data_IF_929056511003
#
_entry.id   IF_929056511003
#
_cell.length_a   1.000
_cell.length_b   1.000
_cell.length_c   1.000
_cell.angle_alpha   90.00
_cell.angle_beta   90.00
_cell.angle_gamma   90.00
#
_symmetry.space_group_name_H-M   'P 1'
#
loop_
_entity.id
_entity.type
_entity.pdbx_description
1 polymer ?
#
# COMPACT_ATOMS: atom_id res chain seq x y z
N UNK A 1 6.90 -25.13 -15.71
CA UNK A 1 7.57 -23.84 -15.97
C UNK A 1 8.25 -23.95 -15.03
N UNK A 2 7.54 -23.82 -13.30
CA UNK A 2 8.27 -23.13 -12.14
C UNK A 2 9.20 -24.74 -11.60
N UNK A 3 8.75 -25.88 -11.77
CA UNK A 3 9.80 -26.95 -11.57
C UNK A 3 10.76 -27.14 -12.65
N UNK A 4 10.63 -26.85 -13.50
CA UNK A 4 11.50 -26.88 -14.47
C UNK A 4 12.98 -25.85 -14.57
N UNK A 5 12.61 -24.92 -13.56
CA UNK A 5 13.21 -23.38 -13.51
C UNK A 5 13.71 -23.24 -11.93
N UNK A 6 13.26 -24.40 -11.07
CA UNK A 6 13.43 -24.10 -9.72
C UNK A 6 14.49 -23.94 -9.45
N UNK A 7 16.03 -24.23 -10.21
CA UNK A 7 17.25 -23.90 -9.67
C UNK A 7 17.81 -22.69 -9.95
N UNK A 8 17.35 -22.30 -10.69
CA UNK A 8 17.74 -20.54 -11.42
C UNK A 8 16.67 -19.59 -10.91
N UNK A 9 15.65 -20.09 -10.18
CA UNK A 9 14.72 -19.06 -9.59
C UNK A 9 15.15 -18.52 -8.02
N UNK A 10 16.01 -20.85 -7.60
CA UNK A 10 16.31 -20.11 -6.19
C UNK A 10 17.62 -19.47 -5.95
N UNK A 11 18.70 -19.63 -7.08
CA UNK A 11 19.71 -18.84 -7.06
C UNK A 11 19.55 -17.56 -7.93
N UNK A 12 18.47 -17.29 -7.66
CA UNK A 12 17.97 -15.58 -7.94
C UNK A 12 18.71 -15.09 -9.56
N UNK A 13 18.51 -16.11 -10.62
CA UNK A 13 18.75 -16.05 -12.13
C UNK A 13 17.99 -15.98 -12.71
N UNK A 14 17.09 -16.57 -12.77
CA UNK A 14 15.67 -16.67 -13.63
C UNK A 14 15.30 -15.09 -13.60
N UNK A 15 15.19 -14.98 -15.03
CA UNK A 15 15.08 -13.61 -15.91
C UNK A 15 13.70 -13.79 -16.16
N UNK A 16 12.69 -12.06 -15.95
CA UNK A 16 11.69 -12.21 -16.79
C UNK A 16 10.58 -12.58 -15.43
N UNK A 17 8.88 -12.98 -15.62
CA UNK A 17 8.45 -13.78 -15.16
C UNK A 17 7.91 -15.19 -15.30
N UNK A 18 7.23 -16.11 -14.80
CA UNK A 18 6.89 -17.46 -14.88
C UNK A 18 6.14 -17.45 -16.30
N UNK A 19 5.36 -16.13 -16.52
CA UNK A 19 4.05 -16.10 -17.80
C UNK A 19 5.07 -15.77 -18.50
N UNK A 20 6.13 -15.22 -19.01
CA UNK A 20 6.75 -14.86 -20.10
C UNK A 20 7.57 -16.32 -20.53
N UNK A 21 7.54 -17.10 -19.44
CA UNK A 21 7.77 -18.30 -20.41
C UNK A 21 6.60 -19.22 -20.20
N UNK A 22 5.46 -19.11 -20.73
CA UNK A 22 4.50 -19.74 -21.07
C UNK A 22 4.42 -20.43 -22.57
N UNK A 23 3.84 -21.68 -23.20
CA UNK A 23 3.61 -21.68 -24.39
C UNK A 23 3.24 -20.95 -24.63
N UNK A 24 2.85 -20.23 -25.97
CA UNK A 24 2.67 -19.45 -27.19
C UNK A 24 1.23 -19.17 -26.63
N UNK A 25 0.24 -20.43 -26.83
CA UNK A 25 -1.42 -20.01 -27.13
C UNK A 25 -1.63 -20.23 -25.45
N UNK A 26 -0.75 -20.64 -24.25
CA UNK A 26 -0.95 -20.68 -22.94
C UNK A 26 -0.91 -18.90 -22.50
N UNK A 27 0.08 -18.40 -23.12
CA UNK A 27 0.38 -17.27 -23.02
C UNK A 27 -1.06 -16.35 -23.74
N UNK A 28 -1.25 -16.28 -24.57
CA UNK A 28 -2.87 -15.81 -25.25
C UNK A 28 -4.00 -15.84 -24.67
N UNK A 29 -3.99 -17.18 -23.82
CA UNK A 29 -5.25 -17.54 -23.14
C UNK A 29 -5.02 -16.98 -21.77
N UNK A 30 -3.65 -16.69 -21.07
CA UNK A 30 -3.62 -15.78 -19.78
C UNK A 30 -3.76 -14.37 -20.18
N UNK A 31 -3.17 -13.74 -21.24
CA UNK A 31 -3.33 -12.44 -21.62
C UNK A 31 -5.27 -12.12 -21.58
N UNK A 32 -5.52 -12.79 -22.46
CA UNK A 32 -6.98 -12.79 -22.59
C UNK A 32 -8.35 -12.38 -21.06
N UNK A 33 -7.45 -13.37 -20.35
CA UNK A 33 -8.07 -13.43 -18.99
C UNK A 33 -7.76 -11.78 -18.35
N UNK A 34 -6.31 -11.51 -18.17
CA UNK A 34 -6.20 -10.50 -17.79
C UNK A 34 -7.01 -9.27 -18.55
N UNK A 35 -6.71 -9.39 -19.52
CA UNK A 35 -7.88 -8.19 -20.15
C UNK A 35 -9.08 -8.29 -19.47
N UNK A 36 -10.03 -9.26 -19.69
CA UNK A 36 -11.31 -9.10 -19.17
C UNK A 36 -11.62 -8.59 -17.55
N UNK A 37 -10.62 -9.36 -16.77
CA UNK A 37 -10.54 -9.28 -15.61
C UNK A 37 -9.99 -7.83 -15.15
N UNK A 38 -8.96 -6.95 -16.33
CA UNK A 38 -8.69 -5.74 -15.51
C UNK A 38 -10.19 -4.89 -16.18
N UNK A 39 -10.86 -5.17 -17.33
CA UNK A 39 -11.79 -4.22 -17.80
C UNK A 39 -13.80 -4.69 -17.30
N UNK A 40 -13.77 -5.28 -16.63
CA UNK A 40 -14.64 -6.32 -16.00
C UNK A 40 -14.97 -6.09 -14.59
N UNK A 41 -13.56 -6.64 -14.38
CA UNK A 41 -13.43 -7.06 -12.64
C UNK A 41 -12.70 -5.84 -11.72
N UNK A 42 -11.60 -5.51 -12.13
CA UNK A 42 -10.91 -4.27 -11.78
C UNK A 42 -11.12 -2.64 -12.04
N UNK A 43 -11.98 -2.67 -12.72
CA UNK A 43 -11.94 -1.34 -13.15
C UNK A 43 -13.89 -1.24 -13.21
N UNK A 44 -14.63 -2.30 -12.54
CA UNK A 44 -16.04 -1.68 -12.20
C UNK A 44 -16.19 -0.72 -11.34
N UNK A 45 -17.46 -0.53 -11.28
CA UNK A 45 -17.58 0.72 -10.63
C UNK A 45 -17.59 0.32 -9.02
N UNK A 46 -18.14 -0.89 -8.87
CA UNK A 46 -17.99 -1.15 -7.20
C UNK A 46 -16.64 -0.91 -6.75
N UNK A 47 -16.00 -2.06 -7.66
CA UNK A 47 -14.22 -1.54 -7.19
C UNK A 47 -13.32 -0.63 -7.18
N UNK A 48 -13.77 0.70 -8.26
CA UNK A 48 -13.61 1.72 -8.55
C UNK A 48 -13.91 3.07 -7.73
N UNK A 49 -14.59 2.54 -6.54
CA UNK A 49 -15.79 3.58 -5.48
C UNK A 49 -14.91 3.44 -4.49
N UNK A 50 -14.50 1.87 -3.80
CA UNK A 50 -13.97 1.48 -2.79
C UNK A 50 -12.36 1.91 -3.15
N UNK A 51 -11.45 2.31 -4.05
CA UNK A 51 -10.33 2.87 -4.66
C UNK A 51 -10.31 3.97 -4.47
N UNK A 52 -11.35 4.90 -4.92
CA UNK A 52 -11.60 6.21 -4.38
C UNK A 52 -11.69 6.45 -3.26
N UNK A 53 -12.27 5.95 -2.35
CA UNK A 53 -12.21 6.09 -1.01
C UNK A 53 -11.61 5.46 -0.24
N UNK A 54 -10.65 4.96 -0.43
CA UNK A 54 -9.08 4.27 -0.05
C UNK A 54 -8.16 5.48 -0.26
N UNK A 55 -8.04 6.00 -1.39
CA UNK A 55 -7.22 7.45 -1.71
C UNK A 55 -7.63 8.47 -1.03
N UNK A 56 -9.01 8.67 -0.50
CA UNK A 56 -9.23 9.87 0.34
C UNK A 56 -8.91 9.84 1.49
N UNK A 57 -9.26 8.27 2.25
CA UNK A 57 -8.84 8.29 3.45
C UNK A 57 -7.33 7.78 3.61
N UNK A 58 -6.91 7.97 2.62
CA UNK A 58 -5.46 7.97 3.04
C UNK A 58 -4.59 9.22 2.78
N UNK A 59 -4.52 9.78 1.90
CA UNK A 59 -4.45 11.22 1.68
C UNK A 59 -4.84 12.06 2.88
N UNK A 60 -5.85 12.41 3.46
CA UNK A 60 -6.36 13.24 4.27
C UNK A 60 -5.62 12.57 5.83
N UNK A 61 -5.74 11.27 5.99
CA UNK A 61 -4.79 10.88 7.17
C UNK A 61 -3.16 11.39 6.99
N UNK A 62 -2.89 10.91 5.85
CA UNK A 62 -1.21 11.11 5.95
C UNK A 62 -1.56 13.03 6.02
N UNK A 63 -1.95 14.00 5.36
CA UNK A 63 -1.76 15.40 5.36
C UNK A 63 -2.14 15.82 7.22
N UNK A 64 -3.17 14.82 7.38
CA UNK A 64 -3.68 15.40 9.14
C UNK A 64 -2.27 15.01 10.05
N UNK A 65 -1.82 13.94 9.78
CA UNK A 65 -0.54 13.35 10.67
C UNK A 65 0.93 14.10 10.13
N UNK A 66 1.10 14.83 8.98
CA UNK A 66 2.09 15.46 8.61
C UNK A 66 2.31 16.53 9.45
N UNK A 67 0.83 16.83 8.81
CA UNK A 67 0.75 18.99 9.94
C UNK A 67 0.71 18.58 10.86
N UNK A 68 0.41 17.66 11.89
CA UNK A 68 0.41 17.20 13.14
C UNK A 68 1.77 17.22 13.73
N UNK A 69 2.91 16.30 13.12
CA UNK A 69 4.47 16.32 13.77
C UNK A 69 4.81 17.40 12.84
N UNK A 70 4.88 17.83 12.34
CA UNK A 70 4.80 19.30 11.98
C UNK A 70 5.02 20.54 13.00
N UNK A 71 3.39 20.61 13.44
CA UNK A 71 3.08 21.28 14.67
C UNK A 71 2.25 20.98 15.63
N UNK A 72 3.23 20.32 16.71
CA UNK A 72 2.78 19.28 17.46
C UNK A 72 2.34 20.21 18.86
N UNK A 73 2.60 21.32 18.73
CA UNK A 73 2.32 22.42 19.72
C UNK A 73 0.83 22.82 19.56
N UNK A 74 -0.04 22.35 18.50
CA UNK A 74 -1.10 22.84 18.46
C UNK A 74 -2.54 21.85 19.11
N UNK A 75 -3.53 22.27 19.58
CA UNK A 75 -4.16 21.30 20.71
C UNK A 75 -4.27 20.35 20.06
N UNK A 76 -5.06 20.43 18.39
CA UNK A 76 -5.71 19.65 17.68
C UNK A 76 -4.57 18.59 17.31
N UNK A 77 -3.14 19.10 17.16
CA UNK A 77 -1.76 18.20 16.33
C UNK A 77 -1.85 17.22 18.06
N UNK A 78 -1.65 17.76 19.17
CA UNK A 78 -1.58 17.13 20.53
C UNK A 78 -2.86 16.01 20.68
N UNK A 79 -3.81 16.04 20.59
CA UNK A 79 -5.08 15.13 20.54
C UNK A 79 -4.70 14.46 18.95
N UNK A 80 -4.29 14.63 18.11
CA UNK A 80 -4.37 13.56 16.70
C UNK A 80 -3.08 12.50 17.31
N UNK A 81 -1.75 13.15 17.67
CA UNK A 81 -0.76 12.29 18.31
C UNK A 81 -0.99 11.69 19.68
N UNK A 82 -2.08 12.04 20.27
CA UNK A 82 -2.20 11.23 21.45
C UNK A 82 -2.85 9.38 20.48
N UNK A 83 -2.90 9.45 19.48
CA UNK A 83 -3.99 8.33 19.18
C UNK A 83 -2.75 7.44 18.66
N UNK A 84 -1.54 7.64 18.22
CA UNK A 84 -0.62 7.12 17.31
C UNK A 84 -0.08 6.09 18.82
N UNK A 85 0.26 4.85 18.63
CA UNK A 85 0.96 3.82 19.81
C UNK A 85 2.21 4.26 19.76
N UNK A 86 2.32 4.11 20.98
CA UNK A 86 3.89 4.59 21.55
C UNK A 86 5.05 3.45 21.02
N UNK A 87 4.91 2.66 20.18
CA UNK A 87 6.12 2.11 19.05
C UNK A 87 6.80 3.33 18.08
N UNK A 88 5.53 3.79 17.54
CA UNK A 88 5.66 4.97 16.84
C UNK A 88 6.53 6.19 17.49
N UNK A 89 7.82 6.78 17.16
CA UNK A 89 8.66 8.01 17.81
C UNK A 89 8.07 9.30 17.25
N UNK A 90 6.39 9.23 16.61
CA UNK A 90 5.80 10.87 16.40
C UNK A 90 6.31 11.92 16.83
N UNK A 91 7.10 11.93 17.96
CA UNK A 91 7.54 13.16 18.91
C UNK A 91 9.34 12.98 18.50
N UNK A 92 9.99 12.41 17.66
CA UNK A 92 11.03 12.57 17.89
C UNK A 92 12.04 14.00 17.39
N UNK A 93 13.52 13.53 17.79
CA UNK A 93 13.76 14.99 18.16
C UNK A 93 14.02 15.50 16.32
N UNK A 94 14.14 14.66 15.38
CA UNK A 94 14.13 14.86 13.93
C UNK A 94 13.27 14.54 13.23
N UNK A 95 12.80 16.00 12.60
CA UNK A 95 11.41 16.00 11.63
C UNK A 95 11.47 14.63 10.39
N UNK A 96 12.45 14.01 9.97
CA UNK A 96 12.52 13.31 9.64
C UNK A 96 12.11 11.78 10.01
N UNK A 97 12.67 11.46 11.00
CA UNK A 97 12.19 10.59 11.97
C UNK A 97 10.61 10.53 12.26
N UNK A 98 10.32 11.83 12.94
CA UNK A 98 8.48 11.76 13.16
C UNK A 98 7.98 11.87 11.91
N UNK A 99 8.11 12.02 10.23
CA UNK A 99 7.57 11.72 9.24
C UNK A 99 7.56 10.21 8.64
N UNK A 100 8.66 9.35 9.20
CA UNK A 100 8.98 7.84 9.18
C UNK A 100 8.40 7.11 9.86
N UNK A 101 8.06 7.73 11.43
CA UNK A 101 6.83 7.19 12.08
C UNK A 101 6.07 7.21 11.54
N UNK A 102 5.42 8.03 11.35
CA UNK A 102 4.02 8.53 10.91
C UNK A 102 3.26 7.45 9.31
N UNK A 103 4.65 7.34 8.14
CA UNK A 103 4.24 6.46 7.12
C UNK A 103 4.32 5.37 7.74
N UNK A 104 4.78 5.14 8.73
CA UNK A 104 5.09 3.60 9.39
C UNK A 104 3.67 3.09 10.09
N UNK A 105 2.89 3.87 10.91
CA UNK A 105 1.86 3.99 11.67
C UNK A 105 0.57 3.44 10.48
N UNK A 106 0.96 4.45 9.28
CA UNK A 106 -0.34 4.52 8.33
C UNK A 106 -0.19 3.21 7.63
N UNK A 107 0.83 3.03 7.19
CA UNK A 107 1.67 1.64 6.50
C UNK A 107 0.95 0.48 7.34
N UNK A 108 0.56 0.15 7.99
CA UNK A 108 -0.01 -0.63 9.58
C UNK A 108 -1.21 -1.04 9.69
N UNK A 109 -1.84 0.41 9.01
CA UNK A 109 -3.55 0.21 9.53
C UNK A 109 -3.66 -0.72 8.83
N UNK A 110 -5.42 -1.40 9.57
CA UNK A 110 -6.23 -2.02 8.26
C UNK A 110 -7.47 -0.92 7.50
N UNK A 111 -7.97 -1.23 6.79
CA UNK A 111 -9.39 -0.53 6.58
C UNK A 111 -10.20 -0.11 7.85
N UNK A 112 -10.66 -0.93 8.59
CA UNK A 112 -11.04 -0.25 9.51
C UNK A 112 -10.68 0.61 10.22
N UNK A 113 -9.68 0.66 10.85
CA UNK A 113 -9.02 1.27 12.14
C UNK A 113 -8.48 2.87 11.17
N UNK A 114 -8.50 2.80 9.86
CA UNK A 114 -8.37 4.36 8.95
C UNK A 114 -9.65 4.80 8.61
N UNK A 115 -10.45 4.25 8.96
CA UNK A 115 -12.11 5.11 9.28
C UNK A 115 -12.33 5.30 10.48
N UNK A 116 -11.65 4.98 11.78
CA UNK A 116 -11.88 5.10 12.99
C UNK A 116 -11.34 6.17 13.86
N UNK A 117 -10.30 6.60 13.22
CA UNK A 117 -9.18 7.82 13.11
C UNK A 117 -10.04 9.09 12.46
#
# INVERSE_FOLDING_TARGET
IFVENEQEILAGEFQGSLIDHLPPQLREAYRKCEEVAMSRIYRCREVTNVDLAGYHIIYTLLELMTDAVMTPEKAYSSLLLAQVPSQYEVRAPRIGDRLMAVLDFLSGMTDIYALDI
#
